data_IF_912860282292
#
_entry.id   IF_912860282292
#
_cell.length_a   1.000
_cell.length_b   1.000
_cell.length_c   1.000
_cell.angle_alpha   90.00
_cell.angle_beta   90.00
_cell.angle_gamma   90.00
#
_symmetry.space_group_name_H-M   'P 1'
#
loop_
_entity.id
_entity.type
_entity.pdbx_description
1 polymer ?
#
# COMPACT_ATOMS: atom_id res chain seq x y z
N UNK A 1 -10.47 -6.39 -15.50
CA UNK A 1 -9.97 -7.43 -15.10
C UNK A 1 -8.00 -7.57 -15.58
N UNK A 2 -7.13 -8.32 -14.62
CA UNK A 2 -6.08 -8.32 -14.90
C UNK A 2 -5.66 -9.52 -16.55
N UNK A 3 -5.06 -8.62 -17.09
CA UNK A 3 -4.46 -9.76 -18.41
C UNK A 3 -4.20 -10.97 -17.72
N UNK A 4 -2.78 -10.93 -16.76
CA UNK A 4 -1.90 -11.81 -16.14
C UNK A 4 -3.05 -12.78 -15.45
N UNK A 5 -3.84 -12.62 -14.69
CA UNK A 5 -5.17 -13.02 -14.08
C UNK A 5 -6.07 -13.83 -14.94
N UNK A 6 -6.50 -13.34 -16.26
CA UNK A 6 -7.53 -14.01 -17.05
C UNK A 6 -6.56 -15.11 -17.79
N UNK A 7 -5.16 -14.87 -17.77
CA UNK A 7 -4.27 -16.23 -18.72
C UNK A 7 -4.22 -17.21 -17.64
N UNK A 8 -4.20 -17.14 -16.32
CA UNK A 8 -4.27 -18.36 -15.31
C UNK A 8 -5.73 -19.02 -15.63
N UNK A 9 -6.66 -18.07 -15.85
CA UNK A 9 -7.85 -18.81 -15.34
C UNK A 9 -8.81 -19.98 -16.76
N UNK A 10 -9.76 -20.92 -16.45
CA UNK A 10 -10.07 -21.92 -17.43
C UNK A 10 -10.66 -20.22 -18.45
N UNK A 11 -11.00 -20.68 -19.63
CA UNK A 11 -11.88 -20.01 -20.75
C UNK A 11 -13.40 -19.86 -20.27
N UNK A 12 -13.81 -21.04 -19.69
CA UNK A 12 -15.21 -20.92 -19.63
C UNK A 12 -15.61 -20.04 -18.45
N UNK A 13 -14.86 -19.98 -17.24
CA UNK A 13 -14.84 -19.31 -16.06
C UNK A 13 -15.03 -17.77 -16.70
N UNK A 14 -14.00 -17.14 -18.10
CA UNK A 14 -13.85 -16.08 -18.45
C UNK A 14 -15.10 -16.00 -18.83
N UNK A 15 -15.80 -16.33 -19.87
CA UNK A 15 -17.12 -16.62 -20.20
C UNK A 15 -18.81 -16.50 -19.41
N UNK A 16 -18.55 -16.97 -18.58
CA UNK A 16 -18.73 -16.77 -17.37
C UNK A 16 -19.25 -15.59 -16.38
N UNK A 17 -17.69 -15.01 -16.35
CA UNK A 17 -17.73 -13.40 -15.41
C UNK A 17 -18.32 -12.45 -16.74
N UNK A 18 -17.84 -12.54 -18.02
CA UNK A 18 -18.14 -11.58 -18.66
C UNK A 18 -19.94 -11.64 -19.15
N UNK A 19 -20.42 -12.63 -19.35
CA UNK A 19 -21.88 -13.26 -19.18
C UNK A 19 -22.82 -12.51 -18.62
N UNK A 20 -21.81 -13.03 -16.77
CA UNK A 20 -22.65 -12.38 -15.60
C UNK A 20 -22.69 -10.80 -15.55
N UNK A 21 -21.43 -10.04 -16.01
CA UNK A 21 -21.22 -8.96 -16.02
C UNK A 21 -21.96 -8.00 -16.85
N UNK A 22 -22.04 -8.46 -18.32
CA UNK A 22 -22.71 -8.05 -19.29
C UNK A 22 -24.19 -8.29 -18.61
N UNK A 23 -24.75 -9.41 -18.25
CA UNK A 23 -26.46 -9.01 -18.00
C UNK A 23 -26.83 -8.00 -16.77
N UNK A 24 -25.58 -7.94 -16.15
CA UNK A 24 -25.77 -6.63 -14.94
C UNK A 24 -25.06 -5.34 -14.98
N UNK A 25 -25.34 -5.14 -16.37
CA UNK A 25 -24.95 -3.62 -16.96
C UNK A 25 -23.59 -3.27 -16.88
N UNK A 26 -22.87 -4.06 -16.40
CA UNK A 26 -21.15 -4.02 -15.83
C UNK A 26 -20.47 -4.32 -17.37
N UNK A 27 -19.13 -2.91 -18.19
CA UNK A 27 -18.20 -3.78 -18.85
C UNK A 27 -17.36 -3.70 -18.25
N UNK A 28 -17.23 -5.47 -18.97
CA UNK A 28 -15.54 -6.04 -18.65
C UNK A 28 -14.60 -5.17 -19.94
N UNK A 29 -13.30 -4.63 -18.81
CA UNK A 29 -12.04 -4.40 -19.77
C UNK A 29 -11.01 -5.34 -19.04
N UNK A 30 -10.38 -5.46 -19.92
CA UNK A 30 -8.77 -6.11 -19.38
C UNK A 30 -7.89 -5.35 -19.78
N UNK A 31 -7.23 -5.40 -18.18
CA UNK A 31 -5.79 -4.07 -18.58
C UNK A 31 -4.39 -4.92 -17.81
N UNK A 32 -3.06 -4.32 -18.24
CA UNK A 32 -2.37 -4.96 -17.69
C UNK A 32 -2.51 -4.51 -16.18
N UNK A 33 -2.77 -4.65 -14.73
CA UNK A 33 -2.99 -3.96 -13.53
C UNK A 33 -2.29 -4.88 -12.66
N UNK A 34 -2.16 -4.48 -11.39
CA UNK A 34 -1.69 -5.26 -10.38
C UNK A 34 -2.65 -5.74 -9.47
N UNK A 35 -4.42 -5.40 -9.72
CA UNK A 35 -5.10 -5.79 -9.15
C UNK A 35 -5.47 -6.99 -10.25
N UNK A 36 -6.28 -8.06 -9.94
CA UNK A 36 -6.92 -9.26 -10.89
C UNK A 36 -8.72 -8.51 -11.12
N UNK A 37 -9.42 -7.53 -10.27
CA UNK A 37 -10.86 -6.70 -10.23
C UNK A 37 -10.08 -5.99 -10.08
N UNK A 38 -10.83 -4.58 -10.35
CA UNK A 38 -11.28 -3.38 -10.15
C UNK A 38 -12.69 -3.03 -10.24
N UNK A 39 -13.83 -3.27 -9.61
CA UNK A 39 -15.19 -2.32 -9.56
C UNK A 39 -15.03 -1.55 -9.66
N UNK A 40 -15.71 -0.25 -10.92
CA UNK A 40 -15.74 1.01 -10.53
C UNK A 40 -17.32 1.24 -10.22
N UNK A 41 -17.94 1.80 -9.47
CA UNK A 41 -19.34 1.97 -9.34
C UNK A 41 -19.59 3.61 -8.60
N UNK A 42 -19.98 4.43 -9.51
CA UNK A 42 -20.45 6.01 -8.87
C UNK A 42 -19.46 7.01 -8.30
N UNK A 43 -18.23 6.79 -8.55
CA UNK A 43 -17.41 7.21 -8.15
C UNK A 43 -16.18 6.66 -7.15
N UNK A 44 -16.58 5.20 -7.06
CA UNK A 44 -15.89 4.63 -5.62
C UNK A 44 -15.24 3.17 -7.09
N UNK A 45 -14.05 3.14 -6.54
CA UNK A 45 -13.03 2.03 -7.20
C UNK A 45 -12.83 1.25 -5.70
N UNK A 46 -13.20 -0.49 -6.43
CA UNK A 46 -12.80 -1.09 -5.28
C UNK A 46 -11.95 -2.36 -5.72
N UNK A 47 -10.88 -2.57 -5.36
CA UNK A 47 -10.12 -3.86 -5.94
C UNK A 47 -9.61 -4.55 -5.58
N UNK A 48 -9.70 -6.10 -6.46
CA UNK A 48 -9.87 -7.18 -5.54
C UNK A 48 -8.20 -7.71 -6.44
N UNK A 49 -7.61 -8.70 -5.21
CA UNK A 49 -7.07 -10.20 -5.57
C UNK A 49 -7.03 -10.96 -4.82
N UNK A 50 -7.08 -12.39 -5.85
CA UNK A 50 -7.48 -13.31 -5.66
C UNK A 50 -6.70 -14.27 -5.90
N UNK A 51 -6.07 -14.78 -4.38
CA UNK A 51 -4.87 -16.29 -4.12
C UNK A 51 -6.11 -17.62 -3.87
N UNK A 52 -6.48 -18.08 -5.54
CA UNK A 52 -7.57 -19.31 -5.46
C UNK A 52 -6.74 -20.74 -4.44
N UNK A 53 -5.21 -20.18 -4.70
CA UNK A 53 -4.55 -21.98 -3.88
C UNK A 53 -3.67 -21.51 -3.10
N UNK A 54 -3.80 -21.29 -2.02
CA UNK A 54 -2.69 -20.69 -0.49
C UNK A 54 -1.25 -21.84 -0.93
N UNK A 55 -0.27 -20.88 -1.76
CA UNK A 55 1.10 -21.77 -1.60
C UNK A 55 2.32 -20.39 -0.15
N UNK A 56 2.76 -21.41 0.24
CA UNK A 56 3.57 -20.70 1.25
C UNK A 56 5.30 -20.46 0.13
N UNK A 57 5.23 -21.17 -1.12
CA UNK A 57 6.27 -20.55 -2.16
C UNK A 57 6.15 -19.04 -2.51
N UNK A 58 4.57 -18.55 -2.46
CA UNK A 58 3.94 -17.58 -2.63
C UNK A 58 3.92 -16.52 -1.91
N UNK A 59 3.65 -16.54 -0.67
CA UNK A 59 4.18 -15.88 -0.32
C UNK A 59 4.80 -14.17 -0.14
N UNK A 60 5.64 -14.20 -0.56
CA UNK A 60 6.14 -12.93 -0.56
C UNK A 60 5.59 -12.13 -1.67
N UNK A 61 5.18 -12.78 -2.59
CA UNK A 61 4.98 -12.31 -4.21
C UNK A 61 3.22 -11.84 -3.89
N UNK A 62 2.68 -12.60 -2.78
CA UNK A 62 1.17 -12.22 -2.53
C UNK A 62 1.17 -10.71 -1.41
N UNK A 63 2.14 -10.74 -0.87
CA UNK A 63 2.46 -9.87 0.17
C UNK A 63 2.55 -8.95 -0.72
N UNK A 64 3.77 -8.76 -1.10
CA UNK A 64 3.99 -7.27 -2.27
C UNK A 64 3.19 -7.36 -3.07
N UNK A 65 2.12 -7.71 -3.65
CA UNK A 65 0.77 -7.33 -4.35
C UNK A 65 0.06 -6.46 -3.81
N UNK A 66 -0.47 -6.89 -2.06
CA UNK A 66 -1.11 -6.17 -0.82
C UNK A 66 -0.84 -5.07 -0.71
N UNK A 67 0.42 -4.82 -0.44
CA UNK A 67 1.15 -3.48 -0.30
C UNK A 67 1.08 -2.74 -1.62
N UNK A 68 1.22 -2.87 -2.56
CA UNK A 68 1.17 -2.33 -4.13
C UNK A 68 -0.42 -2.03 -3.69
N UNK A 69 -1.27 -2.54 -3.64
CA UNK A 69 -2.80 -2.00 -3.55
C UNK A 69 -2.82 -1.26 -2.36
N UNK A 70 -2.67 -1.50 -1.63
CA UNK A 70 -2.49 -0.48 -0.24
C UNK A 70 -2.59 0.53 -0.50
N UNK A 71 -1.01 0.70 -1.37
CA UNK A 71 -0.82 2.30 -1.93
C UNK A 71 -1.90 3.10 -2.89
N UNK A 72 -2.29 2.16 -3.62
CA UNK A 72 -3.14 2.85 -4.59
C UNK A 72 -4.65 2.35 -4.84
N UNK A 73 -5.27 2.01 -3.92
CA UNK A 73 -6.56 1.91 -3.65
C UNK A 73 -6.71 2.62 -1.72
N UNK A 74 -7.96 2.97 -2.21
CA UNK A 74 -8.41 3.39 -0.48
C UNK A 74 -9.50 2.03 -0.41
N UNK A 75 -10.13 1.13 -1.15
CA UNK A 75 -10.84 0.56 -0.88
C UNK A 75 -10.30 -1.06 -1.55
N UNK A 76 -9.73 -1.83 -0.71
CA UNK A 76 -9.36 -3.42 -1.82
C UNK A 76 -9.62 -4.48 -0.97
N UNK A 77 -9.83 -5.41 -1.38
CA UNK A 77 -9.99 -6.56 -1.18
C UNK A 77 -9.41 -7.74 -1.51
N UNK A 78 -8.92 -9.06 -0.54
CA UNK A 78 -7.76 -10.33 -0.46
C UNK A 78 -8.65 -11.34 -0.18
N UNK A 79 -9.04 -11.78 -1.53
CA UNK A 79 -9.58 -13.18 -1.24
C UNK A 79 -8.49 -14.22 -1.24
N UNK A 80 -8.20 -14.63 -0.06
CA UNK A 80 -7.66 -16.30 -0.23
C UNK A 80 -8.57 -17.58 0.24
N UNK A 81 -8.27 -18.73 -1.08
CA UNK A 81 -9.21 -19.76 -0.49
C UNK A 81 -7.73 -20.61 -0.30
N UNK A 82 -7.82 -21.46 1.03
CA UNK A 82 -7.11 -22.21 2.05
C UNK A 82 -8.30 -23.35 1.94
N UNK A 83 -7.48 -24.34 1.04
CA UNK A 83 -8.60 -25.82 1.08
C UNK A 83 -8.29 -26.77 2.25
N UNK A 84 -7.23 -26.48 2.69
CA UNK A 84 -6.35 -27.67 4.43
C UNK A 84 -5.98 -26.89 5.79
N UNK A 85 -6.44 -27.35 6.21
CA UNK A 85 -6.15 -26.64 7.66
C UNK A 85 -4.84 -26.75 8.02
N UNK A 86 -4.26 -26.98 7.09
CA UNK A 86 -2.47 -26.58 7.50
C UNK A 86 -2.51 -25.65 6.41
N UNK A 87 -2.92 -25.22 5.55
CA UNK A 87 -2.39 -24.48 4.25
C UNK A 87 -3.26 -23.00 5.52
N UNK A 88 -4.43 -23.50 6.25
CA UNK A 88 -5.12 -22.01 6.77
C UNK A 88 -4.20 -21.54 8.46
N UNK A 89 -3.41 -22.57 8.49
CA UNK A 89 -2.34 -22.51 9.37
C UNK A 89 -0.97 -21.42 8.71
N UNK A 90 -0.54 -22.25 7.84
CA UNK A 90 0.50 -21.66 7.35
C UNK A 90 0.23 -20.30 6.78
N UNK A 91 -0.95 -19.98 6.60
CA UNK A 91 -1.53 -18.71 5.77
C UNK A 91 -1.98 -17.39 7.03
N UNK A 92 -1.87 -18.19 7.90
CA UNK A 92 -2.55 -17.44 9.45
C UNK A 92 -1.07 -16.96 9.93
N UNK A 93 0.25 -17.66 10.33
CA UNK A 93 1.21 -17.40 9.98
C UNK A 93 1.81 -16.76 9.83
N UNK A 94 1.80 -16.73 8.35
CA UNK A 94 2.23 -15.33 7.34
C UNK A 94 1.64 -13.97 7.49
N UNK A 95 0.35 -14.17 7.32
CA UNK A 95 -0.37 -12.37 7.88
C UNK A 95 -0.17 -12.62 8.88
N UNK A 96 0.38 -13.31 9.89
CA UNK A 96 0.93 -12.41 11.49
C UNK A 96 2.14 -11.39 11.08
N UNK A 97 2.91 -12.57 10.75
CA UNK A 97 4.67 -12.44 10.15
C UNK A 97 4.57 -10.84 9.56
N UNK A 98 3.61 -10.89 8.69
CA UNK A 98 3.70 -9.35 7.83
C UNK A 98 3.13 -8.43 8.01
N UNK A 99 1.82 -8.92 8.99
CA UNK A 99 1.51 -7.47 9.51
C UNK A 99 2.22 -7.13 10.42
N UNK A 100 2.84 -7.72 11.08
CA UNK A 100 4.24 -7.50 12.52
C UNK A 100 5.16 -6.96 11.79
N UNK A 101 5.94 -6.99 10.73
CA UNK A 101 6.93 -6.53 9.79
C UNK A 101 6.71 -5.36 9.26
N UNK A 102 5.23 -5.11 9.14
CA UNK A 102 4.48 -3.70 8.80
C UNK A 102 4.46 -2.85 9.69
N UNK A 103 4.29 -3.20 10.49
CA UNK A 103 3.95 -2.08 12.20
C UNK A 103 5.45 -2.20 12.75
N UNK A 104 6.93 -3.02 12.49
CA UNK A 104 8.14 -2.25 12.30
C UNK A 104 8.80 -1.47 11.56
N UNK A 105 8.07 -1.76 10.55
CA UNK A 105 8.49 -0.43 9.73
C UNK A 105 7.98 0.73 9.63
N UNK A 106 7.24 0.67 10.32
CA UNK A 106 6.07 1.80 10.92
C UNK A 106 6.72 2.31 12.18
N UNK A 107 7.49 1.60 12.93
CA UNK A 107 7.82 2.00 14.20
C UNK A 107 9.26 3.02 13.81
N UNK A 108 10.19 1.90 12.49
CA UNK A 108 11.40 2.62 11.97
C UNK A 108 11.30 3.90 11.36
N UNK A 109 9.90 3.86 10.93
CA UNK A 109 9.57 5.88 10.06
C UNK A 109 9.63 6.32 10.92
N UNK A 110 8.91 5.91 11.87
CA UNK A 110 8.68 6.85 13.24
C UNK A 110 9.48 7.77 14.10
N UNK A 111 10.42 6.16 13.94
CA UNK A 111 12.23 6.70 14.93
C UNK A 111 12.81 7.36 13.73
N UNK A 112 12.76 7.20 12.44
CA UNK A 112 14.05 8.10 11.74
C UNK A 112 13.02 9.60 11.04
N UNK A 113 11.88 9.64 11.48
CA UNK A 113 11.49 10.68 11.26
C UNK A 113 11.18 12.03 12.81
N UNK A 114 11.32 11.46 13.93
CA UNK A 114 11.36 11.96 15.28
C UNK A 114 12.55 12.30 15.58
N UNK A 115 13.46 11.37 14.74
CA UNK A 115 14.91 12.11 15.02
C UNK A 115 15.28 13.64 14.25
N UNK A 116 14.33 14.40 13.71
CA UNK A 116 14.09 15.92 12.96
C UNK A 116 14.19 16.27 14.50
N UNK A 117 14.98 17.23 14.72
CA UNK A 117 14.21 18.19 16.02
C UNK A 117 13.03 18.93 15.62
N UNK A 118 12.19 18.59 16.77
CA UNK A 118 10.94 19.32 16.73
C UNK A 118 9.92 18.70 16.23
N UNK A 119 10.01 17.64 15.46
CA UNK A 119 9.12 16.46 14.99
C UNK A 119 8.61 15.86 16.10
N UNK A 120 7.49 15.65 15.98
CA UNK A 120 7.24 14.68 17.50
C UNK A 120 6.21 13.26 16.33
N UNK A 121 5.95 12.17 17.07
CA UNK A 121 5.12 11.29 16.58
C UNK A 121 3.99 11.27 16.23
N UNK A 122 3.36 12.46 16.34
CA UNK A 122 2.48 12.85 15.79
C UNK A 122 2.31 13.58 14.40
N UNK A 123 3.29 14.09 14.33
CA UNK A 123 3.71 14.61 12.71
C UNK A 123 4.39 13.68 11.90
N UNK A 124 4.82 12.87 12.18
CA UNK A 124 5.45 11.69 11.20
C UNK A 124 4.37 10.59 11.25
N UNK A 125 3.65 10.49 11.77
CA UNK A 125 2.19 9.64 11.70
C UNK A 125 1.51 10.48 10.81
N UNK A 126 1.32 11.71 10.83
CA UNK A 126 0.37 12.27 9.39
C UNK A 126 1.61 12.62 7.95
N UNK A 127 2.51 12.84 8.26
CA UNK A 127 3.85 12.30 7.14
C UNK A 127 3.44 11.17 6.67
N UNK A 128 3.18 9.95 7.63
CA UNK A 128 3.02 8.42 7.43
C UNK A 128 1.99 8.27 6.73
N UNK A 129 0.62 9.00 6.62
CA UNK A 129 -0.36 8.82 6.14
C UNK A 129 -0.94 9.66 4.75
N UNK A 130 0.09 11.11 4.92
CA UNK A 130 -0.22 12.01 4.06
C UNK A 130 0.43 11.72 2.87
N UNK A 131 2.21 11.65 3.19
CA UNK A 131 3.38 11.30 2.30
C UNK A 131 3.85 10.04 1.78
N UNK A 132 3.42 8.97 3.35
CA UNK A 132 3.99 7.65 2.95
C UNK A 132 4.96 7.19 3.23
N UNK A 133 6.36 7.20 2.11
CA UNK A 133 8.01 6.56 2.89
C UNK A 133 8.84 8.26 2.42
N UNK A 134 9.69 7.58 3.28
CA UNK A 134 10.84 8.25 3.94
C UNK A 134 11.32 9.03 2.29
N UNK A 135 11.47 8.18 1.81
CA UNK A 135 12.06 8.47 0.12
C UNK A 135 10.91 9.57 -0.86
N UNK A 136 9.64 9.38 -0.21
CA UNK A 136 9.17 10.18 -0.90
C UNK A 136 8.71 11.69 -0.01
N UNK A 137 8.80 11.82 1.26
CA UNK A 137 9.66 12.63 1.95
C UNK A 137 10.39 13.91 1.78
N UNK A 138 11.30 13.29 1.63
CA UNK A 138 12.67 13.09 1.38
C UNK A 138 12.70 14.91 0.01
N UNK A 139 11.78 13.99 -1.05
CA UNK A 139 11.67 14.63 -2.10
C UNK A 139 10.50 15.56 -2.51
N UNK A 140 9.53 15.86 -0.66
CA UNK A 140 8.38 16.59 -1.15
C UNK A 140 8.79 17.71 -1.02
N UNK A 141 8.25 19.15 -1.57
CA UNK A 141 8.42 20.14 -1.47
C UNK A 141 7.55 20.48 0.10
N UNK A 142 8.17 21.89 0.21
CA UNK A 142 7.30 22.55 1.49
C UNK A 142 5.98 22.62 1.35
N UNK A 143 6.04 22.87 0.15
CA UNK A 143 4.11 23.07 -0.11
C UNK A 143 3.51 22.06 -0.36
N UNK A 144 3.92 20.94 -1.20
CA UNK A 144 3.44 19.59 -0.57
C UNK A 144 2.98 19.11 0.42
N UNK A 145 4.25 19.59 1.62
CA UNK A 145 3.66 18.86 2.81
C UNK A 145 2.45 19.90 3.31
N UNK A 146 2.76 21.24 3.16
CA UNK A 146 1.72 21.46 3.79
C UNK A 146 0.69 21.81 3.11
N UNK A 147 0.36 21.21 1.89
CA UNK A 147 -1.11 20.89 1.32
C UNK A 147 -1.68 19.64 1.74
N UNK A 148 -0.98 18.80 2.23
CA UNK A 148 -1.28 17.30 2.38
C UNK A 148 -1.34 16.95 4.15
N UNK A 149 -0.78 17.79 4.37
CA UNK A 149 -0.43 17.66 5.98
C UNK A 149 -1.23 18.77 6.62
N UNK A 150 -1.41 18.63 8.55
CA UNK A 150 -1.31 19.79 8.93
C UNK A 150 -0.37 20.29 9.79
N UNK A 151 0.79 19.92 9.30
CA UNK A 151 2.52 20.66 10.00
C UNK A 151 2.41 21.93 10.00
N UNK A 152 2.87 22.78 11.08
CA UNK A 152 3.36 24.44 10.89
C UNK A 152 4.41 24.46 9.94
N UNK A 153 4.40 25.56 9.29
CA UNK A 153 5.19 26.13 7.90
C UNK A 153 6.61 26.02 8.82
N UNK A 154 7.01 26.03 10.41
CA UNK A 154 8.40 25.98 10.44
C UNK A 154 8.61 24.47 10.34
N UNK A 155 7.83 23.53 10.92
CA UNK A 155 8.32 21.81 10.57
C UNK A 155 8.57 21.32 9.45
N UNK A 156 7.58 22.21 8.37
CA UNK A 156 7.50 21.60 6.84
C UNK A 156 8.90 22.05 6.30
N UNK A 157 9.21 23.28 6.62
CA UNK A 157 10.96 24.06 6.59
C UNK A 157 11.67 23.39 7.15
N UNK A 158 11.17 22.38 8.45
CA UNK A 158 13.07 21.53 8.93
C UNK A 158 12.89 20.14 8.22
N UNK A 159 11.79 19.87 7.96
CA UNK A 159 11.98 18.76 7.07
C UNK A 159 12.65 18.57 6.00
N UNK A 160 12.02 19.72 5.18
CA UNK A 160 12.74 19.94 3.82
C UNK A 160 14.47 20.31 3.83
N UNK A 161 14.74 21.29 4.74
CA UNK A 161 16.36 20.94 5.42
C UNK A 161 17.29 20.20 5.04
N UNK A 162 16.73 19.41 6.60
CA UNK A 162 16.46 18.14 7.06
C UNK A 162 17.54 16.49 5.72
N UNK A 163 16.56 16.85 4.84
CA UNK A 163 16.72 15.78 3.66
C UNK A 163 17.89 16.52 2.51
N UNK A 164 17.84 17.63 2.35
CA UNK A 164 18.13 18.28 1.81
C UNK A 164 19.82 19.26 1.65
N UNK A 165 20.19 19.75 2.90
CA UNK A 165 21.03 20.32 3.02
C UNK A 165 22.06 19.55 4.42
N UNK A 166 23.11 19.56 3.32
CA UNK A 166 24.46 18.82 4.24
C UNK A 166 24.58 19.53 5.59
N UNK A 167 24.52 21.09 5.60
CA UNK A 167 24.90 21.71 6.93
C UNK A 167 23.84 21.27 8.02
N UNK A 168 22.95 21.59 7.56
CA UNK A 168 22.07 21.75 8.79
C UNK A 168 21.66 19.95 9.28
N UNK A 169 21.48 19.03 8.66
CA UNK A 169 21.71 17.72 9.48
C UNK A 169 22.60 16.92 9.32
N UNK A 170 24.38 17.28 9.14
CA UNK A 170 25.12 17.26 10.07
C UNK A 170 25.60 18.17 11.09
N UNK A 171 24.88 19.30 11.25
CA UNK A 171 25.27 20.28 12.24
C UNK A 171 25.00 19.58 13.72
N UNK A 172 25.48 19.99 14.82
CA UNK A 172 25.39 19.42 16.23
C UNK A 172 23.87 19.71 16.55
N UNK A 173 22.95 18.96 16.88
CA UNK A 173 21.87 19.53 17.31
C UNK A 173 21.92 19.94 18.88
N UNK A 174 22.31 20.63 19.15
CA UNK A 174 22.26 21.22 20.91
C UNK A 174 20.92 21.21 21.45
N UNK A 175 20.13 20.66 22.19
CA UNK A 175 19.28 20.81 22.49
C UNK A 175 19.03 21.35 23.99
#
# INVERSE_FOLDING_TARGET
MSTSWRDKQPPNLINFIATFLAGNSYRLSFCSLPPDFIFNNGGLSVAFLFETCWDTEKEADVFSRVNTLKRQFKHFYVVVTVPTSEQNEAFNHAYFKYREQAVQCLDAFVQVITSIPGIDSHDANTLAQAIGSIEAISKASKEFILENTDLSRDKAERIVRFFRDPQYYLSPKIN
#
